data_IF_600683194792
#
_entry.id   IF_600683194792
#
_cell.length_a   1.000
_cell.length_b   1.000
_cell.length_c   1.000
_cell.angle_alpha   90.00
_cell.angle_beta   90.00
_cell.angle_gamma   90.00
#
_symmetry.space_group_name_H-M   'P 1'
#
loop_
_entity.id
_entity.type
_entity.pdbx_description
1 polymer ?
#
# COMPACT_ATOMS: atom_id res chain seq x y z
N UNK A 1 28.39 55.61 -49.45
CA UNK A 1 28.80 54.23 -48.80
C UNK A 1 28.55 53.87 -47.83
N UNK A 2 27.79 53.11 -47.26
CA UNK A 2 27.59 52.46 -46.03
C UNK A 2 27.73 53.28 -44.27
N UNK A 3 26.43 52.99 -44.09
CA UNK A 3 26.83 54.00 -42.56
C UNK A 3 26.27 51.91 -41.66
N UNK A 4 26.46 51.76 -41.14
CA UNK A 4 26.56 50.75 -40.51
C UNK A 4 25.53 51.06 -39.02
N UNK A 5 24.19 50.69 -39.13
CA UNK A 5 23.66 50.37 -38.06
C UNK A 5 23.80 49.88 -36.97
N UNK A 6 23.72 50.46 -35.47
CA UNK A 6 24.33 50.01 -34.43
C UNK A 6 23.12 49.12 -34.15
N UNK A 7 23.25 47.93 -34.29
CA UNK A 7 22.20 47.15 -33.61
C UNK A 7 23.00 46.24 -32.17
N UNK A 8 22.40 46.41 -31.16
CA UNK A 8 22.70 46.48 -29.99
C UNK A 8 22.75 44.56 -29.44
N UNK A 9 23.64 44.05 -29.08
CA UNK A 9 23.83 42.86 -29.08
C UNK A 9 23.40 41.96 -27.73
N UNK A 10 21.90 42.84 -27.62
CA UNK A 10 21.09 42.06 -26.29
C UNK A 10 20.17 41.67 -26.63
N UNK A 11 19.75 41.32 -28.43
CA UNK A 11 18.45 39.87 -28.67
C UNK A 11 19.14 38.93 -29.49
N UNK A 12 19.96 38.10 -28.71
CA UNK A 12 20.53 36.90 -29.37
C UNK A 12 20.90 35.68 -28.56
N UNK A 13 20.75 35.93 -27.41
CA UNK A 13 19.93 35.45 -25.78
C UNK A 13 19.34 35.28 -24.79
N UNK A 14 18.61 35.08 -26.15
CA UNK A 14 16.69 34.23 -25.21
C UNK A 14 16.18 32.89 -25.84
N UNK A 15 17.02 32.17 -26.57
CA UNK A 15 16.30 31.10 -27.57
C UNK A 15 16.83 29.58 -26.94
N UNK A 16 18.28 29.50 -25.91
CA UNK A 16 19.14 28.35 -25.67
C UNK A 16 18.87 28.17 -24.03
N UNK A 17 18.33 28.36 -23.39
CA UNK A 17 18.22 28.28 -21.89
C UNK A 17 16.85 27.97 -21.57
N UNK A 18 15.99 27.30 -22.40
CA UNK A 18 14.08 27.15 -21.89
C UNK A 18 14.76 24.92 -22.56
N UNK A 19 15.85 24.74 -21.98
CA UNK A 19 16.01 23.37 -22.25
C UNK A 19 16.04 22.97 -20.52
N UNK A 20 15.63 22.91 -19.44
CA UNK A 20 15.88 22.48 -17.94
C UNK A 20 14.98 22.47 -17.26
N UNK A 21 14.39 21.52 -16.77
CA UNK A 21 13.04 21.49 -15.96
C UNK A 21 11.80 20.57 -16.27
N UNK A 22 11.92 19.05 -17.33
CA UNK A 22 11.13 18.70 -16.74
C UNK A 22 11.50 17.03 -16.26
N UNK A 23 12.01 17.35 -15.22
CA UNK A 23 12.28 16.18 -14.03
C UNK A 23 10.60 15.74 -14.04
N UNK A 24 10.07 15.04 -14.48
CA UNK A 24 8.80 14.35 -13.98
C UNK A 24 8.74 13.76 -12.56
N UNK A 25 8.50 14.36 -11.25
CA UNK A 25 8.56 14.00 -9.95
C UNK A 25 7.47 12.82 -10.12
N UNK A 26 8.78 11.31 -9.79
CA UNK A 26 7.42 10.20 -9.85
C UNK A 26 6.72 10.20 -8.31
N UNK A 27 6.65 11.57 -7.68
CA UNK A 27 6.29 11.15 -6.31
C UNK A 27 4.69 11.48 -6.12
N UNK A 28 3.79 12.05 -7.59
CA UNK A 28 2.17 12.04 -7.15
C UNK A 28 1.57 11.06 -7.77
N UNK A 29 1.78 10.20 -8.50
CA UNK A 29 1.21 8.96 -9.00
C UNK A 29 1.13 7.93 -7.92
N UNK A 30 2.35 7.78 -6.82
CA UNK A 30 1.92 6.29 -6.18
C UNK A 30 0.48 6.69 -5.35
N UNK A 31 0.62 7.80 -4.91
CA UNK A 31 -1.06 7.83 -3.65
C UNK A 31 -1.96 8.12 -4.71
N UNK A 32 -2.05 8.45 -5.82
CA UNK A 32 -3.65 8.47 -6.97
C UNK A 32 -3.55 6.91 -7.31
N UNK A 33 -2.49 5.97 -7.45
CA UNK A 33 -2.78 4.60 -8.06
C UNK A 33 -3.27 3.92 -6.41
N UNK A 34 -2.49 4.12 -5.57
CA UNK A 34 -2.93 3.70 -3.94
C UNK A 34 -4.61 3.67 -3.76
N UNK A 35 -4.98 5.25 -3.71
CA UNK A 35 -5.93 5.41 -3.53
C UNK A 35 -7.37 4.62 -4.69
N UNK A 36 -6.94 4.38 -5.67
CA UNK A 36 -7.51 3.73 -6.69
C UNK A 36 -7.96 2.05 -6.38
N UNK A 37 -6.64 1.50 -6.25
CA UNK A 37 -6.24 0.01 -5.96
C UNK A 37 -7.87 0.10 -4.46
N UNK A 38 -7.53 0.61 -3.44
CA UNK A 38 -8.66 0.50 -2.58
C UNK A 38 -9.86 0.72 -2.19
N UNK A 39 -10.37 1.23 -3.41
CA UNK A 39 -11.76 2.06 -3.63
C UNK A 39 -13.05 0.63 -3.35
N UNK A 40 -12.53 -0.60 -3.16
CA UNK A 40 -13.57 -1.59 -3.00
C UNK A 40 -12.94 -1.92 -1.52
N UNK A 41 -12.52 -1.24 -0.99
CA UNK A 41 -12.40 -1.60 0.81
C UNK A 41 -13.44 -0.36 1.08
N UNK A 42 -14.22 -1.12 2.56
CA UNK A 42 -15.08 0.04 3.13
C UNK A 42 -14.41 0.56 4.03
N UNK A 43 -14.78 1.84 4.26
CA UNK A 43 -14.03 3.06 4.79
C UNK A 43 -14.30 2.98 6.60
N UNK A 44 -15.93 1.83 6.49
CA UNK A 44 -15.83 1.54 8.02
C UNK A 44 -15.72 0.47 8.12
N UNK A 45 -14.38 0.00 7.50
CA UNK A 45 -14.06 -1.38 7.56
C UNK A 45 -12.38 -1.90 7.92
N UNK A 46 -12.04 -2.74 8.28
CA UNK A 46 -10.92 -3.40 8.56
C UNK A 46 -10.23 -4.65 7.71
N UNK A 47 -9.73 -4.41 6.95
CA UNK A 47 -9.41 -5.28 5.95
C UNK A 47 -7.96 -5.68 6.59
N UNK A 48 -8.36 -6.99 6.29
CA UNK A 48 -7.19 -8.32 6.64
C UNK A 48 -6.50 -8.69 4.80
N UNK A 49 -5.32 -7.89 4.59
CA UNK A 49 -4.66 -7.56 3.61
C UNK A 49 -3.61 -8.71 3.94
N UNK A 50 -3.13 -9.98 3.11
CA UNK A 50 -2.36 -10.73 2.21
C UNK A 50 -2.02 -11.02 1.11
N UNK A 51 -0.90 -10.03 1.03
CA UNK A 51 -0.23 -10.05 -0.49
C UNK A 51 0.60 -11.56 -0.69
N UNK A 52 0.45 -11.98 -1.65
CA UNK A 52 1.36 -13.91 -1.79
C UNK A 52 1.80 -13.67 -2.84
N UNK A 53 2.82 -14.47 -3.20
CA UNK A 53 3.40 -14.91 -4.63
C UNK A 53 2.97 -16.23 -4.90
N UNK A 54 2.58 -17.18 -5.64
CA UNK A 54 1.63 -18.40 -6.08
C UNK A 54 1.61 -19.17 -4.61
N UNK A 55 0.47 -19.63 -4.32
CA UNK A 55 0.35 -20.17 -2.66
C UNK A 55 1.01 -21.47 -3.01
N UNK A 56 2.20 -22.17 -3.06
CA UNK A 56 2.75 -23.62 -2.69
C UNK A 56 3.13 -23.83 -1.44
N UNK A 57 3.74 -23.17 -0.55
CA UNK A 57 4.17 -23.24 0.39
C UNK A 57 3.19 -23.52 1.46
N UNK A 58 3.68 -24.30 2.91
CA UNK A 58 2.66 -24.75 3.81
C UNK A 58 2.43 -23.29 4.74
N UNK A 59 3.72 -22.70 5.21
CA UNK A 59 3.60 -21.31 6.04
C UNK A 59 2.07 -20.29 4.77
N UNK A 60 2.44 -20.66 3.80
CA UNK A 60 1.48 -19.34 3.41
C UNK A 60 0.12 -20.06 3.12
N UNK A 61 -0.11 -21.21 3.06
CA UNK A 61 -1.55 -21.55 3.37
C UNK A 61 -2.01 -21.41 4.82
N UNK A 62 -0.96 -22.03 6.25
CA UNK A 62 -1.50 -21.31 7.13
C UNK A 62 -1.69 -19.95 7.31
N UNK A 63 -0.81 -18.90 6.74
CA UNK A 63 -1.29 -17.51 7.23
C UNK A 63 -2.70 -16.92 5.93
N UNK A 64 -2.66 -17.91 4.90
CA UNK A 64 -3.52 -17.59 4.70
C UNK A 64 -5.04 -18.38 5.63
N UNK A 65 -5.11 -18.93 6.30
CA UNK A 65 -6.43 -19.67 7.10
C UNK A 65 -6.13 -18.73 8.10
N UNK A 66 -5.63 -18.43 8.94
CA UNK A 66 -5.45 -17.99 10.01
C UNK A 66 -6.04 -16.28 9.80
N UNK A 67 -5.94 -15.62 8.39
CA UNK A 67 -6.48 -14.49 8.11
C UNK A 67 -8.04 -14.27 7.97
N UNK A 68 -8.45 -15.59 7.24
CA UNK A 68 -9.58 -16.37 7.01
C UNK A 68 -10.34 -16.48 8.25
N UNK A 69 -9.84 -16.99 9.21
CA UNK A 69 -10.17 -17.25 10.37
C UNK A 69 -10.71 -15.99 11.72
N UNK A 70 -9.75 -15.44 11.62
CA UNK A 70 -9.81 -13.82 11.85
C UNK A 70 -11.05 -13.18 11.43
N UNK A 71 -11.07 -13.13 10.14
CA UNK A 71 -12.03 -12.64 9.63
C UNK A 71 -13.33 -13.09 9.66
N UNK A 72 -13.70 -14.19 9.73
CA UNK A 72 -15.15 -14.99 10.20
C UNK A 72 -15.08 -14.50 12.14
N UNK A 73 -14.01 -14.47 12.64
CA UNK A 73 -14.44 -14.34 14.07
C UNK A 73 -14.86 -13.00 14.21
N UNK A 74 -14.20 -11.94 13.49
CA UNK A 74 -15.05 -10.31 13.53
C UNK A 74 -16.23 -10.47 12.52
N UNK A 75 -16.66 -11.00 11.60
CA UNK A 75 -17.57 -11.29 10.98
C UNK A 75 -18.93 -10.25 11.46
N UNK A 76 -19.25 -9.56 12.65
CA UNK A 76 -20.30 -8.88 12.98
C UNK A 76 -19.37 -7.21 13.23
N UNK A 77 -17.99 -7.26 12.80
CA UNK A 77 -17.45 -5.99 13.20
C UNK A 77 -17.20 -5.36 11.97
N UNK A 78 -17.78 -5.50 10.28
CA UNK A 78 -16.90 -5.09 9.39
C UNK A 78 -16.01 -5.29 9.06
N UNK A 79 -15.03 -6.23 9.46
CA UNK A 79 -13.57 -6.94 9.16
C UNK A 79 -13.79 -7.86 7.83
N UNK A 80 -12.98 -7.59 6.91
CA UNK A 80 -13.29 -8.19 5.42
C UNK A 80 -11.44 -8.64 5.15
N UNK A 81 -11.53 -9.65 4.83
CA UNK A 81 -10.18 -10.68 4.31
C UNK A 81 -10.23 -10.11 2.79
N UNK A 82 -8.72 -9.90 2.32
CA UNK A 82 -8.33 -10.03 1.24
C UNK A 82 -7.08 -10.59 0.61
N UNK A 83 -7.31 -11.10 -0.34
CA UNK A 83 -5.76 -12.57 -0.19
C UNK A 83 -5.85 -12.08 -1.89
N UNK A 84 -4.09 -11.34 -2.28
CA UNK A 84 -4.03 -10.37 -3.53
C UNK A 84 -2.34 -10.83 -3.56
N UNK A 85 -2.61 -11.64 -4.97
CA UNK A 85 -1.35 -11.72 -5.48
C UNK A 85 -0.74 -10.64 -6.17
N UNK A 86 0.82 -10.73 -5.67
CA UNK A 86 1.88 -9.64 -5.15
C UNK A 86 1.83 -9.21 -6.44
N UNK A 87 1.85 -10.46 -7.19
CA UNK A 87 2.24 -9.77 -9.12
C UNK A 87 1.19 -8.70 -9.58
N UNK A 88 0.16 -8.99 -9.06
CA UNK A 88 -0.79 -8.33 -10.16
C UNK A 88 -0.86 -6.80 -9.97
N UNK A 89 -1.59 -5.91 -11.20
CA UNK A 89 -1.18 -4.50 -11.01
C UNK A 89 -1.63 -3.57 -9.46
N UNK A 90 -2.79 -4.51 -8.97
CA UNK A 90 -3.16 -4.06 -7.27
C UNK A 90 -2.06 -4.67 -6.48
N UNK A 91 -1.09 -5.75 -6.63
CA UNK A 91 -0.64 -6.18 -5.40
C UNK A 91 0.88 -5.28 -5.80
N UNK A 92 0.98 -4.99 -6.76
CA UNK A 92 2.43 -4.07 -6.80
C UNK A 92 2.12 -2.87 -6.07
N UNK A 93 1.05 -1.90 -6.36
CA UNK A 93 0.87 -0.71 -5.67
C UNK A 93 0.61 -0.93 -4.40
N UNK A 94 -0.35 -1.91 -3.92
CA UNK A 94 -0.16 -2.18 -2.14
C UNK A 94 1.13 -2.71 -1.71
N UNK A 95 1.92 -3.04 -2.38
CA UNK A 95 3.24 -3.83 -1.75
C UNK A 95 4.22 -3.09 -2.04
N UNK A 96 4.39 -1.54 -2.77
CA UNK A 96 5.28 -0.26 -2.43
C UNK A 96 4.37 0.21 -1.23
N UNK A 97 3.12 0.63 -0.87
CA UNK A 97 2.51 1.26 -0.27
C UNK A 97 2.91 1.29 1.58
N UNK A 98 2.74 -0.86 1.50
CA UNK A 98 2.75 -0.94 2.86
C UNK A 98 4.44 -1.56 2.95
N UNK A 99 5.16 -1.65 1.95
CA UNK A 99 7.16 -1.05 2.08
C UNK A 99 6.99 -2.68 2.17
N UNK A 100 6.69 -3.58 1.25
CA UNK A 100 7.23 -4.72 1.10
C UNK A 100 7.28 -5.44 -0.27
N UNK A 101 8.65 -6.46 -0.75
CA UNK A 101 8.83 -6.74 -1.55
C UNK A 101 8.66 -8.22 -1.90
N UNK A 102 7.97 -9.45 -0.97
CA UNK A 102 7.90 -10.56 -1.55
C UNK A 102 6.43 -10.82 -0.97
N UNK A 103 6.25 -10.91 0.12
CA UNK A 103 5.20 -11.09 0.73
C UNK A 103 4.88 -9.95 1.92
N UNK A 104 3.25 -10.22 2.07
CA UNK A 104 2.88 -8.95 2.94
C UNK A 104 1.47 -9.66 3.84
N UNK A 105 1.73 -9.38 5.19
CA UNK A 105 0.53 -9.33 6.29
C UNK A 105 -0.01 -8.20 6.93
N UNK A 106 -1.23 -7.51 6.47
CA UNK A 106 -1.15 -6.46 6.58
C UNK A 106 -2.64 -6.26 7.30
N UNK A 107 -2.83 -5.38 8.29
CA UNK A 107 -4.16 -5.35 8.83
C UNK A 107 -4.46 -3.59 8.76
N UNK A 108 -5.07 -3.62 7.98
CA UNK A 108 -5.32 -1.69 6.93
C UNK A 108 -6.91 -1.15 7.70
N UNK A 109 -6.41 0.13 7.66
CA UNK A 109 -8.02 0.75 7.56
C UNK A 109 -7.65 1.78 6.92
N UNK A 110 -8.68 2.44 6.44
CA UNK A 110 -9.05 3.78 5.94
C UNK A 110 -10.00 4.24 7.10
N UNK A 111 -9.84 5.82 7.23
CA UNK A 111 -10.55 6.87 8.32
C UNK A 111 -10.52 7.98 7.02
N UNK A 112 -11.81 8.16 6.43
CA UNK A 112 -11.82 9.47 5.49
C UNK A 112 -10.97 9.82 4.60
N UNK A 113 -9.96 10.43 4.71
CA UNK A 113 -8.40 10.56 3.51
C UNK A 113 -7.46 10.27 4.43
N UNK A 114 -7.20 9.44 5.40
CA UNK A 114 -6.30 8.86 6.10
C UNK A 114 -6.03 7.26 6.04
N UNK A 115 -4.83 6.69 5.94
CA UNK A 115 -4.91 5.41 6.01
C UNK A 115 -3.83 5.02 7.19
N UNK A 116 -4.30 3.91 7.16
CA UNK A 116 -3.83 3.03 8.81
C UNK A 116 -3.43 2.11 8.96
N UNK A 117 -2.38 1.08 9.00
CA UNK A 117 -1.78 -0.25 8.47
C UNK A 117 -0.96 -0.20 10.09
N UNK A 118 -0.98 -1.42 9.94
CA UNK A 118 -0.05 -2.53 10.85
C UNK A 118 0.45 -3.82 9.91
N UNK A 119 1.63 -3.48 9.56
CA UNK A 119 2.56 -5.01 9.30
C UNK A 119 2.87 -5.69 9.91
N UNK A 120 2.55 -7.13 10.03
CA UNK A 120 2.35 -8.03 11.07
C UNK A 120 3.81 -9.60 10.05
N UNK A 121 4.39 -9.20 8.93
CA UNK A 121 4.45 -9.90 7.88
C UNK A 121 5.51 -11.09 9.01
N UNK A 122 6.32 -10.31 9.56
CA UNK A 122 7.29 -11.16 10.33
C UNK A 122 6.73 -12.17 11.53
N UNK A 123 6.04 -11.58 12.37
CA UNK A 123 5.48 -12.59 13.24
C UNK A 123 4.35 -13.17 12.44
N UNK A 124 3.75 -13.11 11.18
CA UNK A 124 3.07 -13.73 10.27
C UNK A 124 3.84 -15.19 9.86
N UNK A 125 5.12 -15.47 9.55
CA UNK A 125 5.76 -15.67 8.95
C UNK A 125 6.72 -16.75 10.29
N UNK A 126 6.78 -16.01 11.41
CA UNK A 126 7.66 -16.77 12.39
C UNK A 126 6.44 -17.72 12.99
N UNK A 127 5.27 -17.44 13.12
CA UNK A 127 4.42 -18.63 13.96
C UNK A 127 3.31 -18.72 13.31
N UNK A 128 3.05 -18.78 12.24
CA UNK A 128 2.19 -19.42 11.14
C UNK A 128 2.04 -21.03 11.38
N UNK A 129 2.97 -21.67 11.17
CA UNK A 129 3.50 -22.86 11.57
C UNK A 129 4.01 -23.90 12.51
N UNK A 130 4.49 -23.12 13.55
CA UNK A 130 4.86 -23.40 14.79
C UNK A 130 3.93 -23.00 16.29
N UNK A 131 3.18 -21.59 16.13
CA UNK A 131 2.84 -21.02 17.30
C UNK A 131 1.00 -20.37 16.76
N UNK A 132 0.54 -21.23 15.96
CA UNK A 132 -0.68 -20.66 15.20
C UNK A 132 -1.56 -19.81 16.26
N UNK A 133 -2.04 -20.17 17.94
CA UNK A 133 -2.44 -19.35 18.82
C UNK A 133 -1.64 -17.53 19.18
N UNK A 134 -0.32 -18.38 18.68
CA UNK A 134 0.33 -16.61 18.74
C UNK A 134 -0.05 -15.91 18.10
N UNK A 135 -0.07 -16.41 16.49
CA UNK A 135 -0.44 -15.43 15.01
C UNK A 135 -1.88 -15.47 15.44
N UNK A 136 -2.98 -16.15 15.91
CA UNK A 136 -4.41 -15.42 15.81
C UNK A 136 -4.48 -14.27 16.73
N UNK A 137 -3.48 -14.38 18.21
CA UNK A 137 -3.70 -13.28 19.12
C UNK A 137 -2.96 -12.09 18.77
N UNK A 138 -1.76 -12.40 17.78
CA UNK A 138 -1.14 -10.91 17.27
C UNK A 138 -2.55 -10.30 16.43
N UNK A 139 -2.95 -11.16 15.75
CA UNK A 139 -4.10 -10.85 14.20
C UNK A 139 -4.83 -9.84 15.03
N UNK A 140 -5.86 -10.70 16.07
CA UNK A 140 -6.69 -10.32 17.08
C UNK A 140 -6.93 -8.79 18.07
N UNK A 141 -5.49 -8.84 18.82
CA UNK A 141 -5.07 -7.47 19.08
C UNK A 141 -5.03 -6.25 18.20
N UNK A 142 -4.47 -6.81 17.00
CA UNK A 142 -3.91 -5.84 15.51
C UNK A 142 -5.13 -5.07 15.29
N UNK A 143 -6.32 -6.12 15.12
CA UNK A 143 -7.85 -5.33 14.86
C UNK A 143 -8.41 -4.96 15.48
N UNK A 144 -8.81 -5.17 16.97
CA UNK A 144 -8.67 -4.36 17.81
C UNK A 144 -8.30 -3.18 18.12
N UNK A 145 -7.32 -3.04 18.02
CA UNK A 145 -6.78 -1.57 17.88
C UNK A 145 -6.82 -0.48 16.61
N UNK A 146 -7.67 -1.42 15.30
CA UNK A 146 -7.78 -0.31 14.49
C UNK A 146 -9.19 -0.10 14.74
N UNK A 147 -10.01 -1.08 15.07
CA UNK A 147 -11.47 -0.78 15.58
C UNK A 147 -11.75 0.41 16.50
N UNK A 148 -11.30 -0.03 17.50
CA UNK A 148 -11.65 0.76 18.97
C UNK A 148 -11.30 1.99 18.60
N UNK A 149 -9.89 2.80 17.69
CA UNK A 149 -9.58 3.79 17.25
C UNK A 149 -10.99 4.39 15.98
N UNK A 150 -11.83 3.72 15.60
CA UNK A 150 -13.28 4.02 14.94
C UNK A 150 -13.99 4.28 15.43
N UNK A 151 -13.94 4.70 16.57
CA UNK A 151 -14.91 4.78 17.50
C UNK A 151 -14.52 6.12 18.03
N UNK A 152 -13.45 6.89 18.12
CA UNK A 152 -13.08 8.48 18.37
C UNK A 152 -13.08 9.05 17.41
#
# INVERSE_FOLDING_TARGET
MYRIANIKPITLIAVVFAVVLSCSNPSSQATGDFRAQVQGFSPDSVSLIYLHQKRGCKTCRAISEAMQRAAVRFKATAVAFRDIDINSAKGKVLAQHFNVSYAGVVVYRQDNQKSYFTNITADAFLFATTRADSLDMIIERTVRSHLSKMAE
#
